data_IF_565941770341
#
_entry.id   IF_565941770341
#
_cell.length_a   1.000
_cell.length_b   1.000
_cell.length_c   1.000
_cell.angle_alpha   90.00
_cell.angle_beta   90.00
_cell.angle_gamma   90.00
#
_symmetry.space_group_name_H-M   'P 1'
#
loop_
_entity.id
_entity.type
_entity.pdbx_description
1 polymer ?
#
# COMPACT_ATOMS: atom_id res chain seq x y z
N UNK A 1 0.35 -11.41 -3.66
CA UNK A 1 0.53 -11.27 -4.77
C UNK A 1 -0.62 -10.50 -5.31
N UNK A 2 -0.87 -9.82 -6.30
CA UNK A 2 -2.06 -9.31 -6.61
C UNK A 2 -1.94 -9.18 -8.33
N UNK A 3 -3.19 -8.43 -8.49
CA UNK A 3 -3.56 -8.56 -10.10
C UNK A 3 -2.85 -7.31 -10.69
N UNK A 4 -3.06 -5.82 -10.50
CA UNK A 4 -2.69 -5.06 -10.69
C UNK A 4 -4.11 -3.66 -10.87
N UNK A 5 -5.33 -4.83 -10.43
CA UNK A 5 -6.36 -4.17 -10.46
C UNK A 5 -6.57 -3.14 -9.36
N UNK A 6 -6.33 -2.05 -9.13
CA UNK A 6 -6.76 -0.75 -8.45
C UNK A 6 -8.41 -1.01 -7.99
N UNK A 7 -8.85 -1.28 -6.37
CA UNK A 7 -9.92 -1.66 -5.88
C UNK A 7 -10.44 -0.30 -5.73
N UNK A 8 -9.27 0.42 -5.04
CA UNK A 8 -10.05 1.88 -4.50
C UNK A 8 -8.77 2.97 -4.34
N UNK A 9 -8.74 4.17 -3.79
CA UNK A 9 -8.13 5.03 -3.88
C UNK A 9 -7.94 5.59 -2.58
N UNK A 10 -6.81 5.16 -1.44
CA UNK A 10 -7.13 5.96 -0.39
C UNK A 10 -5.91 7.47 -0.09
N UNK A 11 -6.66 7.83 1.44
CA UNK A 11 -5.42 8.95 2.11
C UNK A 11 -4.62 8.49 2.76
N UNK A 12 -2.95 8.99 2.89
CA UNK A 12 -2.24 8.59 3.96
C UNK A 12 -2.81 10.10 4.72
N UNK A 13 -3.01 9.18 5.71
CA UNK A 13 -3.73 10.66 7.02
C UNK A 13 -2.87 10.94 8.01
N UNK A 14 -1.41 10.25 8.24
CA UNK A 14 -0.65 10.37 8.89
C UNK A 14 0.67 9.80 8.84
N UNK A 15 1.59 10.02 9.40
CA UNK A 15 2.97 9.68 8.58
C UNK A 15 3.46 9.87 10.21
N UNK A 16 4.36 8.66 10.97
CA UNK A 16 5.32 8.77 11.86
C UNK A 16 6.71 8.50 11.38
N UNK A 17 7.62 9.16 11.79
CA UNK A 17 9.25 9.10 11.87
C UNK A 17 9.41 8.19 12.80
N UNK A 18 10.19 6.92 12.14
CA UNK A 18 10.35 5.94 13.43
C UNK A 18 12.00 5.65 13.07
N UNK A 19 12.47 6.38 13.48
CA UNK A 19 14.16 6.55 12.87
C UNK A 19 14.61 6.42 11.19
N UNK A 20 15.03 5.43 10.72
CA UNK A 20 15.27 5.52 9.14
C UNK A 20 13.63 4.77 8.57
N UNK A 21 13.04 4.47 9.10
CA UNK A 21 11.42 3.84 8.71
C UNK A 21 10.69 4.87 9.32
N UNK A 22 9.05 4.45 8.61
CA UNK A 22 8.20 4.91 8.84
C UNK A 22 7.02 4.11 9.11
N UNK A 23 6.01 5.17 10.04
CA UNK A 23 4.76 4.48 10.08
C UNK A 23 3.92 5.00 9.02
N UNK A 24 3.08 4.53 8.08
CA UNK A 24 1.86 5.28 7.21
C UNK A 24 0.73 4.30 8.04
N UNK A 25 -0.28 5.68 7.89
CA UNK A 25 -1.69 5.13 8.24
C UNK A 25 -2.45 5.95 7.20
N UNK A 26 -3.15 4.60 6.31
CA UNK A 26 -3.56 4.91 4.98
C UNK A 26 -5.32 4.72 5.52
N UNK A 27 -5.96 5.90 4.94
CA UNK A 27 -7.71 5.94 5.18
C UNK A 27 -7.83 5.25 4.02
N UNK A 28 -8.94 3.90 4.11
CA UNK A 28 -9.80 2.88 3.10
C UNK A 28 -10.94 2.67 3.42
N UNK A 29 -11.73 2.80 2.71
CA UNK A 29 -13.39 2.66 2.75
C UNK A 29 -13.66 1.32 2.26
N UNK A 30 -13.25 0.86 1.23
CA UNK A 30 -14.18 -0.35 0.81
C UNK A 30 -13.06 -1.58 0.61
N UNK A 31 -11.51 -1.23 1.06
CA UNK A 31 -10.57 -3.12 1.35
C UNK A 31 -11.30 -3.36 2.85
N UNK A 32 -12.11 -2.81 3.57
CA UNK A 32 -12.33 -3.17 4.68
C UNK A 32 -12.97 -4.83 5.89
N UNK A 33 -13.42 -5.55 4.34
CA UNK A 33 -13.86 -7.03 4.43
C UNK A 33 -12.67 -7.90 4.67
N UNK A 34 -13.10 -8.44 6.05
CA UNK A 34 -12.37 -9.60 5.83
C UNK A 34 -10.40 -9.77 6.25
N UNK A 35 -10.10 -8.22 6.46
CA UNK A 35 -8.56 -7.68 6.77
C UNK A 35 -8.12 -8.69 8.08
N UNK A 36 -7.05 -9.05 8.07
CA UNK A 36 -6.50 -9.54 9.42
C UNK A 36 -4.68 -8.68 9.45
N UNK A 37 -4.63 -8.37 11.08
CA UNK A 37 -2.93 -8.27 11.17
C UNK A 37 -2.54 -8.79 10.47
N UNK A 38 -1.11 -9.05 9.85
CA UNK A 38 -0.25 -9.42 8.86
C UNK A 38 -0.65 -9.82 7.43
N UNK A 39 -1.77 -9.24 7.08
CA UNK A 39 -2.26 -9.63 6.02
C UNK A 39 -1.47 -8.51 4.62
N UNK A 40 -1.42 -8.31 3.30
CA UNK A 40 -0.93 -8.32 2.64
C UNK A 40 -1.72 -6.87 1.82
N UNK A 41 -1.43 -5.36 1.47
CA UNK A 41 -1.79 -4.53 0.68
C UNK A 41 -0.99 -3.90 -0.09
N UNK A 42 -1.36 -3.66 -1.29
CA UNK A 42 -0.73 -3.11 -2.43
C UNK A 42 -0.65 -1.85 -2.14
N UNK A 43 0.29 -0.96 -1.63
CA UNK A 43 0.15 0.80 -1.59
C UNK A 43 1.05 1.36 -3.06
N UNK A 44 -0.31 1.72 -3.96
CA UNK A 44 0.78 2.08 -4.89
C UNK A 44 1.63 1.48 -6.03
N UNK A 45 1.41 -0.38 -5.38
CA UNK A 45 2.15 -1.31 -6.01
C UNK A 45 2.95 -1.94 -5.13
N UNK A 46 3.16 -1.23 -4.23
CA UNK A 46 4.24 -1.88 -2.50
C UNK A 46 3.64 -2.90 -1.96
N UNK A 47 3.78 -3.92 -1.88
CA UNK A 47 3.19 -4.65 -0.80
C UNK A 47 3.57 -4.37 0.49
N UNK A 48 2.87 -4.14 1.32
CA UNK A 48 2.31 -3.57 2.35
C UNK A 48 1.84 -4.39 3.26
N UNK A 49 2.84 -4.71 4.32
CA UNK A 49 1.84 -5.58 5.85
C UNK A 49 1.09 -4.83 6.69
N UNK A 50 -0.01 -4.98 6.80
CA UNK A 50 -0.95 -4.32 7.90
C UNK A 50 -0.82 -5.11 9.03
N UNK A 51 0.40 -3.40 9.68
CA UNK A 51 0.56 -3.72 11.21
C UNK A 51 -1.25 -3.56 12.59
N UNK A 52 -1.85 -2.47 12.18
CA UNK A 52 -3.00 -2.68 12.51
C UNK A 52 -4.10 -1.45 11.96
N UNK A 53 -5.32 -1.89 12.17
CA UNK A 53 -6.51 -1.25 11.36
C UNK A 53 -7.73 -1.44 11.80
N UNK A 54 -8.22 -0.15 11.51
CA UNK A 54 -9.80 0.35 12.71
C UNK A 54 -10.33 1.85 12.12
N UNK A 55 -11.34 2.17 11.85
CA UNK A 55 -12.06 3.12 11.99
C UNK A 55 -12.32 3.69 10.21
N UNK A 56 -11.84 2.32 9.58
CA UNK A 56 -11.51 2.63 7.98
C UNK A 56 -10.43 3.29 7.53
N UNK A 57 -9.07 2.86 8.59
CA UNK A 57 -7.96 2.87 8.04
C UNK A 57 -6.79 1.80 8.61
N UNK A 58 -5.96 1.91 8.02
CA UNK A 58 -4.78 0.79 7.90
C UNK A 58 -3.64 1.24 8.40
N UNK A 59 -2.90 1.15 9.04
CA UNK A 59 -1.32 0.88 9.29
C UNK A 59 -0.14 0.18 8.87
N UNK A 60 0.92 0.85 8.40
CA UNK A 60 1.93 -0.09 7.93
C UNK A 60 3.28 0.52 8.33
N UNK A 61 4.27 -0.54 8.84
CA UNK A 61 5.71 -0.39 8.85
C UNK A 61 6.23 0.14 7.44
N UNK A 62 7.03 1.09 7.03
CA UNK A 62 8.00 0.89 5.76
C UNK A 62 9.53 1.04 6.10
N UNK A 63 10.08 0.08 5.57
CA UNK A 63 11.29 -0.16 5.83
C UNK A 63 12.64 1.26 4.97
N UNK A 64 13.20 2.09 5.64
CA UNK A 64 14.28 2.63 4.73
C UNK A 64 14.61 1.77 3.37
N UNK A 65 14.66 0.82 2.95
CA UNK A 65 14.86 0.29 1.41
C UNK A 65 13.78 0.72 0.98
N UNK A 66 12.67 0.39 1.29
CA UNK A 66 11.13 0.46 0.27
C UNK A 66 11.10 2.22 0.23
N UNK A 67 11.10 3.27 1.57
CA UNK A 67 11.01 4.63 0.85
C UNK A 67 12.16 5.08 0.28
N UNK A 68 13.33 4.35 -0.25
CA UNK A 68 14.19 4.89 -1.09
C UNK A 68 14.03 4.47 -2.18
N UNK A 69 13.34 3.40 -2.71
CA UNK A 69 13.18 2.76 -4.02
C UNK A 69 11.98 3.11 -4.43
N UNK A 70 11.01 3.57 -3.84
CA UNK A 70 9.41 3.81 -4.46
C UNK A 70 9.36 5.24 -3.93
N UNK A 71 7.53 5.63 -4.72
CA UNK A 71 7.53 7.05 -4.03
C UNK A 71 6.76 7.57 -2.82
N UNK A 72 7.10 6.27 -2.26
CA UNK A 72 6.68 6.43 -0.79
C UNK A 72 7.31 7.24 -0.04
N UNK A 73 9.28 6.77 -0.49
CA UNK A 73 10.01 8.01 0.33
C UNK A 73 9.51 9.71 0.30
N UNK A 74 8.88 10.24 -0.56
CA UNK A 74 8.43 11.43 -1.17
C UNK A 74 6.91 11.75 -0.56
N UNK A 75 6.42 10.92 -0.12
CA UNK A 75 4.82 11.05 0.33
C UNK A 75 4.66 11.89 0.95
N UNK A 76 3.47 12.43 1.19
CA UNK A 76 3.02 13.21 2.74
C UNK A 76 1.82 12.71 3.03
N UNK A 77 1.23 13.55 4.17
CA UNK A 77 0.22 13.36 4.95
C UNK A 77 -1.08 14.32 3.84
N UNK A 78 -1.91 13.66 3.34
CA UNK A 78 -3.06 14.35 2.20
C UNK A 78 -2.88 13.40 0.76
N UNK A 79 -1.99 13.26 0.76
CA UNK A 79 -1.53 12.54 -0.31
C UNK A 79 -2.48 11.14 -1.12
N UNK A 80 -3.02 11.17 -2.18
CA UNK A 80 -3.99 9.35 -2.11
C UNK A 80 -2.94 8.75 -2.72
N UNK A 81 -3.51 7.61 -2.72
CA UNK A 81 -2.35 6.21 -2.60
C UNK A 81 -3.33 5.12 -3.67
N UNK A 82 -3.00 4.68 -4.58
CA UNK A 82 -3.34 3.86 -4.87
C UNK A 82 -4.19 2.12 -4.44
N UNK A 83 -4.65 1.61 -3.87
CA UNK A 83 -4.94 0.38 -3.00
C UNK A 83 -5.56 -0.97 -4.01
N UNK A 84 -4.48 -1.71 -3.20
CA UNK A 84 -5.35 -3.15 -3.94
C UNK A 84 -4.97 -4.64 -2.77
N UNK A 85 -5.80 -5.27 -2.14
CA UNK A 85 -5.87 -6.52 -1.76
C UNK A 85 -5.16 -7.61 -1.99
N UNK A 86 -4.26 -8.21 -1.02
CA UNK A 86 -3.63 -9.58 -2.24
C UNK A 86 -4.78 -10.69 -2.21
N UNK A 87 -4.35 -11.41 -3.14
CA UNK A 87 -5.43 -12.23 -3.77
C UNK A 87 -5.30 -13.82 -2.98
N UNK A 88 -6.59 -13.90 -2.95
CA UNK A 88 -6.96 -14.92 -2.06
C UNK A 88 -7.38 -16.56 -3.04
N UNK A 89 -7.66 -17.60 -2.17
CA UNK A 89 -7.87 -19.11 -3.13
C UNK A 89 -9.35 -18.65 -4.47
N UNK A 90 -8.98 -18.70 -5.11
CA UNK A 90 -10.63 -18.25 -6.02
C UNK A 90 -10.95 -17.21 -6.90
N UNK A 91 -10.36 -16.19 -6.15
CA UNK A 91 -10.30 -14.73 -7.02
C UNK A 91 -9.73 -14.64 -8.52
N UNK A 92 -10.26 -13.75 -9.27
CA UNK A 92 -10.49 -13.69 -10.43
C UNK A 92 -9.55 -12.68 -10.83
N UNK A 93 -7.90 -13.37 -11.19
CA UNK A 93 -7.13 -12.65 -12.18
C UNK A 93 -7.49 -12.16 -13.16
N UNK A 94 -7.87 -10.97 -13.26
CA UNK A 94 -8.34 -9.73 -14.50
C UNK A 94 -7.13 -9.06 -14.82
N UNK A 95 -5.86 -8.93 -13.94
CA UNK A 95 -4.78 -8.23 -15.10
C UNK A 95 -3.74 -9.80 -15.14
N UNK A 96 -2.89 -9.09 -14.51
CA UNK A 96 -1.58 -9.84 -14.72
C UNK A 96 -0.83 -10.45 -13.06
N UNK A 97 0.12 -10.72 -12.96
CA UNK A 97 0.75 -11.53 -11.72
C UNK A 97 1.71 -10.82 -11.12
N UNK A 98 0.73 -9.29 -10.46
CA UNK A 98 1.68 -8.28 -9.90
C UNK A 98 2.62 -9.21 -8.31
N UNK A 99 3.73 -8.72 -8.17
CA UNK A 99 4.90 -9.37 -7.07
C UNK A 99 3.93 -8.53 -6.14
N UNK A 100 4.46 -6.89 -6.12
CA UNK A 100 4.45 -6.01 -4.95
C UNK A 100 5.52 -5.58 -4.86
N UNK A 101 6.63 -6.29 -5.52
CA UNK A 101 7.91 -5.62 -5.40
C UNK A 101 8.28 -4.45 -6.46
N UNK A 102 8.55 -3.33 -6.34
CA UNK A 102 9.23 -2.32 -6.78
C UNK A 102 10.68 -2.27 -7.37
N UNK A 103 10.75 -2.32 -8.40
CA UNK A 103 12.28 -2.13 -9.08
C UNK A 103 13.03 -0.48 -8.99
N UNK A 104 11.84 0.40 -9.21
CA UNK A 104 12.24 1.52 -9.00
C UNK A 104 11.16 2.61 -9.08
N UNK A 105 11.75 4.30 -9.41
CA UNK A 105 10.46 4.84 -10.04
C UNK A 105 10.80 5.27 -11.34
N UNK A 106 9.56 6.13 -11.85
CA UNK A 106 10.00 6.28 -13.22
C UNK A 106 8.95 8.38 -13.22
N UNK A 107 9.62 8.80 -13.93
CA UNK A 107 9.07 10.06 -14.37
C UNK A 107 8.32 10.06 -15.43
N UNK A 108 7.11 10.66 -15.18
CA UNK A 108 6.05 10.98 -16.59
C UNK A 108 6.62 12.33 -16.97
N UNK A 109 6.87 12.33 -18.22
CA UNK A 109 7.50 13.16 -18.86
C UNK A 109 6.28 14.21 -19.80
N UNK A 110 5.55 13.45 -20.39
CA UNK A 110 4.15 13.74 -21.23
C UNK A 110 2.36 13.27 -20.70
#
# INVERSE_FOLDING_TARGET
>A
MFTGIIKETGTINRIIDMGDDKEFEVKAVKLTEDIHTGDSISVNGVCLTVKSFGSGSFTFDISSSTLKYTNLGDAKTGDMVNLEDALSPGDKLGGHFVSGHIDGVAAILD
#
